data_IF_921450146187
#
_entry.id   IF_921450146187
#
_cell.length_a   1.000
_cell.length_b   1.000
_cell.length_c   1.000
_cell.angle_alpha   90.00
_cell.angle_beta   90.00
_cell.angle_gamma   90.00
#
_symmetry.space_group_name_H-M   'P 1'
#
loop_
_entity.id
_entity.type
_entity.pdbx_description
1 polymer ?
#
# COMPACT_ATOMS: atom_id res chain seq x y z
N UNK A 1 -1.86 -24.09 2.31
CA UNK A 1 -2.54 -22.99 1.08
C UNK A 1 -1.54 -21.77 0.77
N UNK A 2 -0.76 -21.49 -0.19
CA UNK A 2 -0.01 -20.24 -0.66
C UNK A 2 -0.73 -19.03 -0.82
N UNK A 3 -0.12 -18.26 -0.51
CA UNK A 3 -1.01 -16.19 -1.48
C UNK A 3 -0.94 -16.96 -2.67
N UNK A 4 -1.98 -16.34 -3.23
CA UNK A 4 -2.01 -16.12 -4.99
C UNK A 4 -1.79 -15.11 -5.28
N UNK A 5 -1.29 -15.17 -6.97
CA UNK A 5 -0.95 -13.87 -7.05
C UNK A 5 -2.61 -13.35 -7.97
N UNK A 6 -2.98 -12.23 -7.61
CA UNK A 6 -4.44 -11.69 -8.57
C UNK A 6 -4.19 -11.35 -9.59
N UNK A 7 -3.59 -10.55 -9.25
CA UNK A 7 -2.39 -9.61 -10.75
C UNK A 7 -1.49 -9.35 -10.70
N UNK A 8 -0.48 -9.56 -11.93
CA UNK A 8 0.68 -8.74 -12.01
C UNK A 8 0.68 -7.72 -12.13
N UNK A 9 1.90 -6.56 -11.58
CA UNK A 9 2.16 -5.25 -12.01
C UNK A 9 3.72 -5.67 -12.64
N UNK A 10 3.85 -4.55 -13.41
CA UNK A 10 5.77 -4.63 -13.87
C UNK A 10 5.19 -2.72 -13.85
N UNK A 11 6.11 -2.28 -12.44
CA UNK A 11 6.48 -1.39 -12.47
C UNK A 11 6.94 -0.81 -14.07
N UNK A 12 6.89 -0.51 -15.48
CA UNK A 12 7.68 0.36 -16.38
C UNK A 12 7.81 1.65 -15.94
N UNK A 13 7.45 2.41 -15.06
CA UNK A 13 7.63 3.92 -14.74
C UNK A 13 8.96 4.26 -14.33
N UNK A 14 10.23 4.25 -14.95
CA UNK A 14 11.10 5.17 -14.58
C UNK A 14 10.91 7.00 -15.01
N UNK A 15 10.72 7.18 -13.49
CA UNK A 15 11.02 8.70 -13.96
C UNK A 15 12.41 8.81 -13.28
N UNK A 16 13.28 8.35 -14.15
CA UNK A 16 14.66 9.30 -14.00
C UNK A 16 15.18 8.04 -13.01
N UNK A 17 16.25 8.39 -12.33
CA UNK A 17 16.96 7.68 -11.69
C UNK A 17 16.62 7.42 -10.34
N UNK A 18 15.74 8.11 -9.62
CA UNK A 18 14.89 7.57 -8.29
C UNK A 18 13.88 8.36 -8.18
N UNK A 19 12.47 7.52 -8.38
CA UNK A 19 11.36 8.47 -7.65
C UNK A 19 10.48 7.79 -8.42
N UNK A 20 9.57 6.58 -7.50
CA UNK A 20 8.74 5.40 -8.23
C UNK A 20 7.25 6.32 -7.47
N UNK A 21 6.30 5.50 -8.46
CA UNK A 21 4.75 6.24 -7.83
C UNK A 21 4.21 4.86 -6.91
N UNK A 22 4.84 4.35 -6.19
CA UNK A 22 4.42 3.24 -5.12
C UNK A 22 3.48 3.90 -4.08
N UNK A 23 3.69 5.18 -3.34
CA UNK A 23 2.98 5.82 -2.75
C UNK A 23 1.65 5.88 -3.07
N UNK A 24 1.52 6.87 -4.10
CA UNK A 24 0.51 6.76 -4.69
C UNK A 24 -0.18 5.48 -5.46
N UNK A 25 0.06 5.09 -5.78
CA UNK A 25 -0.49 3.41 -6.32
C UNK A 25 -1.41 2.61 -5.36
N UNK A 26 -0.37 2.54 -3.91
CA UNK A 26 -0.88 2.11 -2.45
C UNK A 26 -2.23 2.58 -2.04
N UNK A 27 -2.24 3.67 -2.13
CA UNK A 27 -3.32 5.00 -1.31
C UNK A 27 -4.54 4.64 -2.09
N UNK A 28 -4.18 4.54 -3.66
CA UNK A 28 -5.05 4.72 -4.44
C UNK A 28 -5.93 3.11 -4.51
N UNK A 29 -4.84 2.16 -4.05
CA UNK A 29 -5.67 0.53 -4.15
C UNK A 29 -6.35 0.30 -2.58
N UNK A 30 -5.79 0.99 -1.38
CA UNK A 30 -6.56 1.24 -0.25
C UNK A 30 -7.69 1.63 -0.27
N UNK A 31 -7.95 3.07 -1.02
CA UNK A 31 -9.26 3.92 -1.44
C UNK A 31 -10.18 2.65 -2.13
N UNK A 32 -9.99 2.19 -2.95
CA UNK A 32 -10.54 1.41 -4.18
C UNK A 32 -11.33 0.05 -3.34
N UNK A 33 -10.11 -0.39 -2.52
CA UNK A 33 -10.59 -1.95 -1.52
C UNK A 33 -11.57 -1.18 -0.49
N UNK A 34 -11.46 -0.53 0.07
CA UNK A 34 -12.61 0.03 0.98
C UNK A 34 -13.66 0.72 0.36
N UNK A 35 -13.85 1.70 -0.60
CA UNK A 35 -15.04 1.62 -1.61
C UNK A 35 -15.89 0.58 -1.68
N UNK A 36 -15.17 -0.37 -2.68
CA UNK A 36 -15.74 -1.75 -3.35
C UNK A 36 -15.39 -2.99 -3.09
N UNK A 37 -14.92 -3.00 -2.00
CA UNK A 37 -14.19 -4.40 -1.73
C UNK A 37 -12.84 -5.17 -2.68
N UNK A 38 -12.56 -6.49 -2.76
CA UNK A 38 -11.27 -6.78 -3.10
C UNK A 38 -11.68 -5.98 -4.79
N UNK A 39 -10.19 -5.97 -5.07
CA UNK A 39 -9.62 -5.62 -6.36
C UNK A 39 -9.15 -6.74 -7.36
N UNK A 40 -9.61 -7.14 -8.41
CA UNK A 40 -9.01 -8.31 -8.93
C UNK A 40 -8.16 -7.94 -10.02
N UNK A 41 -8.31 -6.65 -10.28
CA UNK A 41 -7.64 -6.08 -11.50
C UNK A 41 -7.14 -4.97 -11.30
N UNK A 42 -5.84 -4.80 -12.32
CA UNK A 42 -4.97 -3.51 -12.39
C UNK A 42 -5.91 -1.98 -12.43
N UNK A 43 -6.50 -2.13 -13.58
CA UNK A 43 -7.59 -1.32 -14.15
C UNK A 43 -8.82 -0.70 -12.96
N UNK A 44 -8.92 -1.84 -12.25
CA UNK A 44 -9.69 -1.66 -11.53
C UNK A 44 -9.71 -0.58 -10.03
N UNK A 45 -8.21 -0.01 -10.06
CA UNK A 45 -7.95 0.85 -9.40
C UNK A 45 -8.06 1.85 -9.50
N UNK A 46 -8.14 2.10 -11.01
CA UNK A 46 -8.77 3.21 -11.75
C UNK A 46 -8.18 4.78 -11.76
N UNK A 47 -6.79 4.19 -11.94
CA UNK A 47 -6.00 5.30 -12.63
C UNK A 47 -5.16 5.27 -13.60
N UNK A 48 -4.95 5.52 -14.43
CA UNK A 48 -3.61 5.35 -15.23
C UNK A 48 -2.35 6.07 -14.95
N UNK A 49 -1.30 5.51 -15.36
CA UNK A 49 -0.19 6.02 -14.90
C UNK A 49 0.61 7.19 -14.86
N UNK A 50 -0.35 8.60 -15.92
CA UNK A 50 -0.42 9.62 -16.60
C UNK A 50 -1.14 10.15 -14.60
N UNK A 51 -1.88 9.62 -14.37
CA UNK A 51 -2.65 10.49 -13.03
C UNK A 51 -1.91 9.42 -11.66
N UNK A 52 -1.48 8.74 -12.13
CA UNK A 52 -0.35 8.17 -10.61
C UNK A 52 0.54 9.08 -10.65
N UNK A 53 1.70 9.58 -11.62
CA UNK A 53 2.70 10.18 -11.77
C UNK A 53 2.26 11.66 -11.31
N UNK A 54 1.03 12.28 -11.62
CA UNK A 54 0.80 13.97 -11.14
C UNK A 54 0.37 13.65 -9.78
N UNK A 55 -0.45 12.87 -9.10
CA UNK A 55 -1.28 12.50 -7.79
C UNK A 55 0.37 12.07 -7.08
N UNK A 56 1.76 11.86 -7.54
CA UNK A 56 2.40 11.18 -6.61
C UNK A 56 3.45 12.68 -6.48
N UNK A 57 3.70 13.60 -7.92
CA UNK A 57 4.23 14.79 -7.41
C UNK A 57 3.71 15.99 -6.75
N UNK A 58 2.50 15.69 -6.60
CA UNK A 58 1.40 16.66 -5.62
C UNK A 58 1.60 15.83 -4.05
N UNK A 59 1.57 14.65 -3.70
CA UNK A 59 1.81 14.02 -2.26
C UNK A 59 3.06 13.93 -1.46
N UNK A 60 4.65 14.39 -2.45
CA UNK A 60 5.84 14.43 -2.21
C UNK A 60 6.12 15.66 -1.72
N UNK A 61 5.09 17.01 -1.90
CA UNK A 61 5.35 18.15 -1.45
C UNK A 61 4.56 18.10 -0.21
N UNK A 62 3.88 17.29 0.42
CA UNK A 62 3.37 17.13 1.44
C UNK A 62 4.02 15.89 2.52
N UNK A 63 5.15 15.26 2.18
CA UNK A 63 5.64 14.36 3.03
C UNK A 63 5.63 14.62 4.12
N UNK A 64 5.89 15.83 4.59
CA UNK A 64 5.64 16.04 6.16
C UNK A 64 4.42 15.94 6.85
N UNK A 65 3.50 16.25 5.99
CA UNK A 65 1.98 16.60 5.92
C UNK A 65 0.89 14.96 6.00
N UNK A 66 0.98 14.12 7.03
CA UNK A 66 0.57 12.82 6.49
C UNK A 66 -0.57 12.87 6.31
N UNK A 67 -1.63 13.52 7.11
CA UNK A 67 -3.24 13.52 7.23
C UNK A 67 -3.48 14.24 5.93
N UNK A 68 -2.97 15.67 5.79
CA UNK A 68 -3.18 16.28 4.41
C UNK A 68 -3.12 15.16 3.13
N UNK A 69 -1.66 14.23 3.33
CA UNK A 69 -1.83 13.34 1.90
C UNK A 69 -2.93 12.17 1.79
N UNK A 70 -3.51 11.78 3.27
CA UNK A 70 -4.04 11.05 3.06
C UNK A 70 -5.68 12.19 2.23
N UNK A 71 -6.15 13.24 2.71
CA UNK A 71 -7.23 13.83 2.71
C UNK A 71 -7.00 14.22 0.79
N UNK A 72 -5.86 14.19 0.11
CA UNK A 72 -6.11 14.75 -1.19
C UNK A 72 -6.40 12.91 -2.02
N UNK A 73 -6.08 11.84 -1.29
CA UNK A 73 -6.79 10.61 -2.37
C UNK A 73 -7.81 10.66 -1.88
N UNK A 74 -8.81 10.91 -0.87
CA UNK A 74 -9.71 10.76 -0.34
C UNK A 74 -9.93 9.90 0.99
N UNK A 75 -8.71 9.78 1.66
CA UNK A 75 -8.64 8.58 2.37
C UNK A 75 -8.69 9.80 3.83
N UNK A 76 -8.72 9.19 5.06
CA UNK A 76 -8.47 10.12 6.48
C UNK A 76 -7.53 8.83 7.21
N UNK A 77 -6.65 9.54 7.96
CA UNK A 77 -5.66 8.80 8.68
C UNK A 77 -6.95 8.42 9.60
N UNK A 78 -6.19 6.96 10.59
CA UNK A 78 -6.92 7.09 11.76
C UNK A 78 -5.77 6.51 12.71
N UNK A 79 -6.02 7.35 13.79
CA UNK A 79 -5.21 7.53 15.05
C UNK A 79 -4.64 8.62 14.93
N UNK A 80 -4.57 9.63 14.03
CA UNK A 80 -3.93 10.91 13.88
C UNK A 80 -1.99 11.01 13.74
N UNK A 81 -1.66 9.72 13.62
CA UNK A 81 0.01 9.69 12.97
C UNK A 81 0.32 8.60 12.50
N UNK A 82 1.23 8.32 11.95
CA UNK A 82 2.13 7.49 11.16
C UNK A 82 2.66 6.97 12.40
N UNK A 83 2.93 5.53 12.42
CA UNK A 83 3.32 4.32 13.12
C UNK A 83 4.67 3.58 12.87
N UNK A 84 5.38 3.88 13.91
CA UNK A 84 6.90 3.03 13.69
C UNK A 84 6.63 1.39 13.80
N UNK A 85 7.14 1.14 12.54
CA UNK A 85 7.02 -0.96 12.28
C UNK A 85 8.46 -0.95 11.88
N UNK A 86 8.72 -2.89 12.41
CA UNK A 86 9.77 -2.83 12.24
C UNK A 86 10.50 -3.66 11.46
N UNK A 87 8.85 -4.90 11.67
CA UNK A 87 8.81 -6.15 10.82
C UNK A 87 7.09 -6.22 10.07
N UNK A 88 7.26 -6.88 9.23
CA UNK A 88 5.91 -7.44 8.55
C UNK A 88 4.56 -7.85 9.39
N UNK A 89 5.26 -8.81 10.89
CA UNK A 89 4.34 -8.84 12.19
C UNK A 89 3.66 -7.61 12.80
N UNK A 90 4.65 -6.48 12.32
CA UNK A 90 3.78 -5.14 12.66
C UNK A 90 2.75 -4.90 12.19
N UNK A 91 2.92 -4.47 10.63
CA UNK A 91 1.93 -4.52 9.21
C UNK A 91 0.67 -5.45 10.13
N UNK A 92 0.38 -6.82 9.71
CA UNK A 92 -0.04 -7.42 10.16
C UNK A 92 -0.98 -7.57 11.57
N UNK A 93 -0.61 -7.25 13.02
CA UNK A 93 -1.03 -6.52 13.92
C UNK A 93 -1.81 -5.67 14.11
N UNK A 94 -1.40 -4.66 13.15
CA UNK A 94 -1.99 -3.05 12.90
C UNK A 94 -3.05 -3.38 12.11
N UNK A 95 -3.35 -4.09 10.81
CA UNK A 95 -4.32 -4.49 10.42
C UNK A 95 -5.40 -5.46 11.47
N UNK A 96 -4.61 -6.25 12.17
CA UNK A 96 -6.14 -6.92 12.72
C UNK A 96 -6.54 -6.42 14.16
N UNK A 97 -5.86 -5.37 14.40
CA UNK A 97 -6.50 -4.27 15.70
C UNK A 97 -7.39 -3.51 14.41
N UNK A 98 -7.61 -3.39 13.54
CA UNK A 98 -8.27 -2.49 12.28
C UNK A 98 -8.82 -2.92 11.13
N UNK A 99 -9.85 -3.87 11.76
CA UNK A 99 -10.36 -4.71 10.45
C UNK A 99 -10.99 -3.73 8.92
N UNK A 100 -11.47 -2.67 9.61
CA UNK A 100 -12.62 -2.09 8.81
C UNK A 100 -11.26 -1.16 8.06
N UNK A 101 -10.01 -1.25 8.07
CA UNK A 101 -9.48 -0.28 7.62
C UNK A 101 -7.98 -0.90 6.59
N UNK A 102 -7.55 0.02 5.99
CA UNK A 102 -6.09 -0.36 5.47
C UNK A 102 -4.86 -0.03 6.07
N UNK A 103 -3.88 -0.84 5.18
CA UNK A 103 -2.46 -0.07 6.04
C UNK A 103 -1.96 0.05 4.72
N UNK A 104 -1.04 1.66 4.88
CA UNK A 104 -0.09 1.69 3.90
C UNK A 104 1.17 1.38 4.70
N UNK A 105 2.15 0.84 4.14
CA UNK A 105 3.65 0.52 5.28
C UNK A 105 4.87 0.75 4.20
N UNK A 106 5.94 1.04 4.75
CA UNK A 106 6.79 1.91 3.71
C UNK A 106 8.46 1.23 4.54
N UNK A 107 9.34 0.86 3.56
CA UNK A 107 10.68 1.01 3.61
C UNK A 107 11.00 2.02 3.83
N UNK A 108 12.67 2.59 3.30
CA UNK A 108 13.10 3.70 3.00
C UNK A 108 13.23 3.61 1.30
N UNK A 109 12.80 2.99 0.59
CA UNK A 109 12.91 2.87 -0.61
C UNK A 109 11.85 2.81 -1.30
N UNK A 110 10.79 2.26 -1.03
CA UNK A 110 9.05 1.70 -1.07
C UNK A 110 7.95 1.68 -0.52
N UNK A 111 7.04 1.80 -1.14
CA UNK A 111 5.56 2.12 -0.21
C UNK A 111 5.00 1.12 -1.00
N UNK A 112 3.96 0.07 0.02
CA UNK A 112 3.38 -0.72 -0.41
C UNK A 112 1.89 -0.61 0.70
N UNK A 113 0.77 -2.02 0.57
CA UNK A 113 -0.88 -1.59 1.11
C UNK A 113 -0.99 -3.25 1.06
N UNK A 114 -1.72 -3.09 2.74
CA UNK A 114 -1.94 -4.30 3.34
C UNK A 114 -3.70 -4.14 3.59
N UNK A 115 -4.53 -5.01 3.16
CA UNK A 115 -5.95 -5.15 4.06
C UNK A 115 -6.13 -6.47 4.31
N UNK A 116 -6.64 -7.54 5.47
CA UNK A 116 -7.33 -8.74 5.16
C UNK A 116 -6.99 -9.98 4.72
N UNK A 117 -5.57 -9.98 4.54
CA UNK A 117 -4.91 -10.98 3.89
C UNK A 117 -4.92 -10.51 2.23
N UNK A 118 -5.10 -9.34 2.07
CA UNK A 118 -4.45 -9.10 0.81
C UNK A 118 -3.39 -7.67 0.58
N UNK A 119 -2.56 -8.59 -0.33
CA UNK A 119 -0.94 -7.23 -0.21
C UNK A 119 -1.03 -6.75 -1.18
N UNK A 120 -0.88 -5.38 -1.48
CA UNK A 120 -0.43 -4.86 -2.43
C UNK A 120 1.02 -4.19 -2.59
N UNK A 121 1.40 -4.05 -4.25
CA UNK A 121 3.00 -3.70 -4.34
C UNK A 121 3.17 -3.38 -5.61
N UNK A 122 3.42 -2.20 -5.87
CA UNK A 122 2.91 -1.80 -7.33
C UNK A 122 4.36 -2.36 -8.39
N UNK A 123 5.16 -2.59 -7.74
CA UNK A 123 6.65 -3.54 -8.29
C UNK A 123 5.87 -5.09 -8.99
N UNK A 124 5.79 -5.90 -8.58
CA UNK A 124 4.96 -7.29 -8.36
C UNK A 124 3.53 -7.71 -8.71
N UNK A 125 3.00 -7.02 -8.17
CA UNK A 125 1.07 -7.08 -8.42
C UNK A 125 0.58 -7.20 -6.86
N UNK A 126 -0.62 -7.56 -6.68
CA UNK A 126 -1.81 -7.76 -5.59
C UNK A 126 -1.35 -9.19 -5.75
N UNK A 127 -1.40 -9.81 -4.47
CA UNK A 127 -1.20 -11.23 -3.83
C UNK A 127 -2.58 -11.36 -2.83
N UNK A 128 -3.47 -12.55 -2.80
CA UNK A 128 -4.69 -12.58 -2.13
C UNK A 128 -3.79 -13.87 -1.19
N UNK A 129 -4.62 -14.12 0.02
CA UNK A 129 -4.42 -15.47 0.71
C UNK A 129 -5.48 -15.95 1.39
N UNK A 130 -5.97 -16.75 2.08
CA UNK A 130 -7.05 -17.75 2.60
C UNK A 130 -6.74 -17.02 4.14
N UNK A 131 -5.47 -17.19 4.54
CA UNK A 131 -4.87 -17.38 5.66
C UNK A 131 -4.11 -15.80 5.87
N UNK A 132 -3.97 -15.65 7.14
CA UNK A 132 -2.98 -14.08 7.63
C UNK A 132 -1.62 -14.62 7.51
N UNK A 133 -1.56 -15.99 8.22
CA UNK A 133 0.31 -16.27 7.93
C UNK A 133 0.83 -16.89 6.69
N UNK A 134 -0.28 -17.21 5.81
CA UNK A 134 0.26 -16.93 4.21
C UNK A 134 0.34 -15.72 3.46
N UNK A 135 -0.18 -15.20 3.44
CA UNK A 135 -0.09 -13.57 3.50
C UNK A 135 1.10 -13.01 3.90
N UNK A 136 1.35 -13.34 5.35
CA UNK A 136 2.34 -12.53 5.92
C UNK A 136 3.46 -13.20 5.79
N UNK A 137 3.92 -14.65 5.14
CA UNK A 137 5.10 -15.06 4.15
C UNK A 137 4.84 -14.79 3.47
N UNK A 138 4.19 -14.64 2.23
CA UNK A 138 4.98 -13.52 0.95
C UNK A 138 5.06 -12.48 0.97
N UNK A 139 4.47 -11.42 2.17
CA UNK A 139 4.41 -9.50 1.90
C UNK A 139 6.30 -10.20 2.85
N UNK A 140 6.76 -10.89 3.55
CA UNK A 140 8.29 -11.28 4.44
C UNK A 140 8.99 -11.43 2.86
N UNK A 141 8.71 -12.78 1.87
CA UNK A 141 9.41 -13.04 0.95
C UNK A 141 9.78 -11.68 0.05
N UNK A 142 8.24 -10.74 -0.23
CA UNK A 142 8.83 -9.43 -1.41
C UNK A 142 9.76 -8.38 -0.40
N UNK A 143 8.86 -7.74 0.97
CA UNK A 143 9.74 -6.91 1.79
C UNK A 143 11.00 -6.93 1.65
N UNK A 144 11.56 -8.09 1.42
CA UNK A 144 12.59 -8.47 1.99
C UNK A 144 14.06 -8.15 0.98
N UNK A 145 13.49 -7.47 -0.04
CA UNK A 145 13.93 -7.21 -1.48
C UNK A 145 13.87 -5.85 -1.43
N UNK A 146 13.69 -4.93 -0.69
CA UNK A 146 13.42 -3.28 -0.40
C UNK A 146 14.05 -2.85 0.99
N UNK A 147 14.31 -3.92 1.97
CA UNK A 147 15.13 -3.41 3.42
C UNK A 147 14.55 -3.41 4.20
N UNK A 148 15.08 -2.90 5.30
CA UNK A 148 14.15 -2.93 6.93
C UNK A 148 12.68 -2.36 6.56
N UNK A 149 11.20 -2.64 7.10
CA UNK A 149 10.29 -1.51 7.41
C UNK A 149 10.88 -0.56 8.49
N UNK A 150 9.99 0.58 7.93
CA UNK A 150 10.42 1.74 9.06
C UNK A 150 9.25 2.30 9.52
N UNK A 151 8.03 2.29 9.04
CA UNK A 151 6.70 3.27 9.00
C UNK A 151 5.60 2.38 8.45
N UNK A 152 4.23 3.19 8.85
CA UNK A 152 3.03 2.34 8.55
C UNK A 152 1.81 3.21 8.64
N UNK A 153 1.03 3.03 8.44
CA UNK A 153 0.15 4.44 8.74
C UNK A 153 -1.09 3.19 8.31
N UNK A 154 -2.23 3.57 9.34
CA UNK A 154 -3.66 3.19 8.83
C UNK A 154 -4.65 3.93 8.26
N UNK A 155 -5.66 3.46 7.43
CA UNK A 155 -6.56 4.63 6.58
C UNK A 155 -7.52 3.91 6.32
N UNK A 156 -8.71 5.16 6.58
CA UNK A 156 -10.04 4.70 6.27
C UNK A 156 -10.39 5.45 5.54
N UNK A 157 -11.68 5.10 5.01
CA UNK A 157 -12.74 6.23 3.95
C UNK A 157 -13.23 7.20 4.85
N UNK A 158 -13.26 8.52 3.91
CA UNK A 158 -13.25 9.74 4.42
C UNK A 158 -15.17 9.77 4.88
#
# INVERSE_FOLDING_TARGET
MSAELVFATSNNFAQGRRQGICTAAAMNWAKRVLEKGPVDTFDRIGLDEHILNMQMATLRTLDNQPAEQCDRVGLRMVGGQDRNVGSVGDVVRLGDDNPADAIIFWTNEHTMAYRHNEFFDIEVGLYRAKTTADIEKKMKEITGAYGGLVGARVVALK
#
